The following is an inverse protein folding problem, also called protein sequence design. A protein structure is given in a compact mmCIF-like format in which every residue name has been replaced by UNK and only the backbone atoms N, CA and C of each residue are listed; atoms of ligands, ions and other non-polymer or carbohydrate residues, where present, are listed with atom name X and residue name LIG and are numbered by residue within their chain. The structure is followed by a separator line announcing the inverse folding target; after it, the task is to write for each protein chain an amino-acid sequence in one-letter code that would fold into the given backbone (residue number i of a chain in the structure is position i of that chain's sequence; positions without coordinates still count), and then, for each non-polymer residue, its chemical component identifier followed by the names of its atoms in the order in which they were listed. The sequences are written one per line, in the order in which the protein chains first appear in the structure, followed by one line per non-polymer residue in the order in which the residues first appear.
data_IF_393951776134
#
_entry.id   IF_393951776134
#
_cell.length_a   1.000
_cell.length_b   1.000
_cell.length_c   1.000
_cell.angle_alpha   90.00
_cell.angle_beta   90.00
_cell.angle_gamma   90.00
#
_symmetry.space_group_name_H-M   'P 1'
#
loop_
_entity.id
_entity.type
_entity.pdbx_description
1 polymer ?
#
# COMPACT_ATOMS: atom_id res chain seq x y z
N UNK A 1 19.24 -33.16 20.61
CA UNK A 1 18.32 -32.02 20.55
C UNK A 1 19.26 -31.09 19.20
N UNK A 2 18.90 -31.40 18.04
CA UNK A 2 19.07 -30.96 16.89
C UNK A 2 18.27 -29.86 16.67
N UNK A 3 19.35 -28.41 16.90
CA UNK A 3 18.88 -27.20 16.74
C UNK A 3 19.27 -27.04 14.85
N UNK A 4 17.88 -26.73 14.71
CA UNK A 4 17.58 -26.12 13.14
C UNK A 4 18.53 -24.46 13.72
N UNK A 5 19.76 -24.76 12.47
CA UNK A 5 19.57 -23.03 12.17
C UNK A 5 18.70 -21.71 11.58
N UNK A 6 18.06 -21.41 12.85
CA UNK A 6 16.90 -20.23 12.34
C UNK A 6 16.99 -19.10 11.75
N UNK A 7 18.06 -19.23 10.78
CA UNK A 7 17.84 -18.08 9.72
C UNK A 7 18.32 -18.28 8.57
N UNK A 8 17.30 -18.27 7.40
CA UNK A 8 17.73 -17.91 5.75
C UNK A 8 18.62 -16.61 6.17
N UNK A 9 19.85 -16.57 5.60
CA UNK A 9 20.14 -15.59 4.93
C UNK A 9 19.97 -14.39 4.42
N UNK A 10 19.84 -13.02 4.43
CA UNK A 10 19.50 -11.96 3.62
C UNK A 10 19.73 -12.10 2.15
N UNK A 11 21.00 -13.07 1.94
CA UNK A 11 21.05 -13.66 0.23
C UNK A 11 19.79 -14.42 0.00
N UNK A 12 20.00 -15.63 1.03
CA UNK A 12 18.74 -16.60 0.26
C UNK A 12 17.33 -15.65 0.16
N UNK A 13 16.90 -15.18 0.71
CA UNK A 13 15.26 -14.05 0.65
C UNK A 13 15.93 -13.05 -0.19
N UNK A 14 16.70 -13.12 -0.41
CA UNK A 14 16.78 -11.80 -1.90
C UNK A 14 16.48 -12.81 -3.00
N UNK A 15 17.56 -14.07 -3.19
CA UNK A 15 17.17 -14.86 -4.07
C UNK A 15 16.01 -15.35 -4.30
N UNK A 16 15.48 -15.37 -3.21
CA UNK A 16 13.91 -16.17 -3.03
C UNK A 16 12.86 -15.63 -3.97
N UNK A 17 12.79 -13.89 -3.20
CA UNK A 17 12.10 -13.04 -3.39
C UNK A 17 12.09 -12.66 -5.52
N UNK A 18 13.26 -12.22 -5.91
CA UNK A 18 13.96 -12.48 -7.31
C UNK A 18 13.49 -13.57 -8.39
N UNK A 19 13.74 -14.67 -8.07
CA UNK A 19 13.38 -15.88 -8.58
C UNK A 19 11.71 -16.11 -8.40
N UNK A 20 10.91 -15.18 -7.22
CA UNK A 20 9.61 -15.62 -7.49
C UNK A 20 8.10 -14.80 -8.15
N UNK A 21 9.07 -14.29 -9.30
CA UNK A 21 8.51 -13.40 -10.45
C UNK A 21 7.96 -12.45 -9.72
N UNK A 22 7.57 -11.99 -8.68
CA UNK A 22 6.37 -11.39 -8.39
C UNK A 22 6.87 -9.21 -8.36
N UNK A 23 8.34 -9.28 -7.92
CA UNK A 23 8.86 -8.23 -8.54
C UNK A 23 8.64 -7.75 -9.85
N UNK A 24 8.93 -8.48 -10.78
CA UNK A 24 8.53 -8.28 -12.52
C UNK A 24 7.24 -7.95 -12.89
N UNK A 25 6.39 -9.10 -11.93
CA UNK A 25 4.87 -8.84 -11.66
C UNK A 25 4.65 -7.18 -11.31
N UNK A 26 4.66 -7.03 -10.18
CA UNK A 26 4.32 -5.81 -9.58
C UNK A 26 4.92 -4.70 -10.26
N UNK A 27 6.30 -4.89 -10.08
CA UNK A 27 6.62 -3.35 -11.08
C UNK A 27 5.66 -3.05 -12.91
N UNK A 28 5.69 -4.31 -13.23
CA UNK A 28 4.77 -4.12 -14.69
C UNK A 28 3.68 -3.60 -13.86
N UNK A 29 3.04 -4.29 -13.52
CA UNK A 29 1.74 -3.36 -13.28
C UNK A 29 1.44 -2.16 -12.67
N UNK A 30 2.91 -1.59 -12.01
CA UNK A 30 3.24 0.07 -11.78
C UNK A 30 3.01 0.70 -13.09
N UNK A 31 4.34 -0.12 -13.80
CA UNK A 31 4.55 0.39 -15.68
C UNK A 31 3.60 1.03 -16.17
N UNK A 32 2.45 -0.45 -16.19
CA UNK A 32 1.39 -0.28 -17.44
C UNK A 32 0.16 1.02 -16.48
N UNK A 33 0.07 0.74 -15.39
CA UNK A 33 -0.65 1.59 -14.97
C UNK A 33 -0.32 3.30 -15.00
N UNK A 34 1.34 3.43 -14.53
CA UNK A 34 1.88 5.14 -15.15
C UNK A 34 1.60 5.39 -16.78
N UNK A 35 2.09 4.65 -17.52
CA UNK A 35 1.68 4.59 -18.98
C UNK A 35 0.04 5.09 -19.24
N UNK A 36 -0.36 4.27 -18.73
CA UNK A 36 -2.43 4.80 -18.64
C UNK A 36 -2.40 6.09 -18.17
N UNK A 37 -2.07 6.35 -17.31
CA UNK A 37 -1.85 7.98 -16.65
C UNK A 37 -1.33 8.81 -17.23
N UNK A 38 -0.41 8.67 -17.74
CA UNK A 38 0.13 9.73 -18.63
C UNK A 38 -0.74 9.79 -19.89
N UNK A 39 -1.30 9.08 -20.60
CA UNK A 39 -2.25 9.38 -21.62
C UNK A 39 -3.86 10.33 -21.12
N UNK A 40 -4.26 10.27 -19.78
CA UNK A 40 -5.20 11.35 -19.11
C UNK A 40 -4.90 11.69 -17.48
N UNK A 41 -4.32 12.62 -17.79
CA UNK A 41 -3.86 13.49 -16.17
C UNK A 41 -5.63 13.44 -15.53
N UNK A 42 -5.62 12.74 -14.30
CA UNK A 42 -6.81 13.02 -13.51
C UNK A 42 -5.94 13.14 -12.06
N UNK A 43 -6.42 13.70 -11.30
CA UNK A 43 -6.06 14.78 -9.76
C UNK A 43 -6.30 13.70 -8.58
N UNK A 44 -6.72 12.17 -8.99
CA UNK A 44 -7.23 11.59 -8.34
C UNK A 44 -6.28 9.61 -7.99
N UNK A 45 -6.19 8.69 -7.53
CA UNK A 45 -4.90 7.93 -6.97
C UNK A 45 -5.78 7.13 -7.93
N UNK A 46 -5.08 6.25 -8.32
CA UNK A 46 -5.63 5.15 -9.67
C UNK A 46 -5.22 3.90 -8.80
N UNK A 47 -5.93 2.71 -8.97
CA UNK A 47 -5.62 1.57 -9.06
C UNK A 47 -5.28 0.49 -10.12
N UNK A 48 -4.84 -0.34 -10.33
CA UNK A 48 -4.77 -1.23 -11.41
C UNK A 48 -5.06 -2.36 -10.58
N UNK A 49 -6.19 -3.64 -10.88
CA UNK A 49 -6.08 -5.19 -10.18
C UNK A 49 -5.69 -6.29 -11.25
N UNK A 50 -4.57 -6.57 -11.25
CA UNK A 50 -4.23 -7.87 -12.14
C UNK A 50 -4.01 -9.19 -11.33
N UNK A 51 -4.72 -9.67 -12.12
CA UNK A 51 -5.21 -11.17 -11.93
C UNK A 51 -4.02 -12.32 -12.42
N UNK A 52 -2.88 -13.14 -11.55
CA UNK A 52 -2.17 -13.84 -11.86
C UNK A 52 -3.06 -15.23 -11.42
N UNK A 53 -2.33 -16.25 -12.05
CA UNK A 53 -2.63 -17.69 -11.39
C UNK A 53 -2.47 -18.06 -10.30
N UNK A 54 -2.01 -17.39 -9.04
CA UNK A 54 -1.61 -18.12 -7.77
C UNK A 54 -1.68 -16.83 -7.07
N UNK A 55 -2.09 -15.54 -7.47
CA UNK A 55 -1.60 -14.27 -6.69
C UNK A 55 -2.79 -13.15 -7.44
N UNK A 56 -3.31 -12.27 -6.63
CA UNK A 56 -3.70 -10.47 -7.37
C UNK A 56 -3.09 -9.66 -6.89
N UNK A 57 -2.72 -8.96 -7.72
CA UNK A 57 -1.87 -8.04 -7.66
C UNK A 57 -2.43 -6.33 -7.75
N UNK A 58 -2.35 -5.50 -6.73
CA UNK A 58 -3.31 -4.24 -6.54
C UNK A 58 -1.76 -3.05 -6.64
N UNK A 59 -2.14 -2.55 -8.35
CA UNK A 59 -1.26 -1.39 -8.36
C UNK A 59 -1.78 0.05 -7.80
N UNK A 60 -1.19 0.84 -7.03
CA UNK A 60 -1.72 2.24 -6.97
C UNK A 60 -0.35 3.23 -7.79
N UNK A 61 -1.01 4.09 -8.12
CA UNK A 61 -0.19 5.49 -8.76
C UNK A 61 -1.24 6.39 -8.33
N UNK A 62 -0.10 7.45 -7.75
CA UNK A 62 -0.36 8.74 -7.26
C UNK A 62 -0.61 10.08 -8.20
N UNK A 63 -1.22 11.02 -8.13
CA UNK A 63 -0.88 11.24 -9.31
C UNK A 63 0.81 12.67 -9.00
N UNK A 64 1.40 12.86 -10.23
CA UNK A 64 2.25 13.98 -10.29
C UNK A 64 2.75 14.99 -9.22
N UNK A 65 1.02 15.94 -9.52
CA UNK A 65 1.07 17.22 -8.97
C UNK A 65 0.85 17.31 -7.47
N UNK A 66 0.29 16.09 -6.98
CA UNK A 66 -0.10 15.47 -5.55
C UNK A 66 1.49 15.19 -4.93
N UNK A 67 2.39 14.95 -5.25
CA UNK A 67 3.21 13.94 -5.22
C UNK A 67 4.27 15.79 -5.00
N UNK A 68 4.55 16.28 -5.98
CA UNK A 68 5.43 17.33 -6.18
C UNK A 68 5.30 18.60 -4.73
N UNK A 69 3.63 18.50 -4.30
CA UNK A 69 3.60 20.00 -3.74
C UNK A 69 3.37 18.86 -2.14
N UNK A 70 3.04 18.14 -1.98
CA UNK A 70 3.09 17.13 -0.47
C UNK A 70 4.62 16.77 -0.51
N UNK A 71 5.49 16.42 -1.08
CA UNK A 71 6.85 15.94 -1.07
C UNK A 71 8.11 16.96 -0.79
N UNK A 72 7.58 18.88 -1.43
CA UNK A 72 8.02 19.32 -0.98
C UNK A 72 8.20 20.67 0.02
N UNK A 73 6.78 20.41 0.60
CA UNK A 73 5.90 20.72 1.67
C UNK A 73 6.37 19.45 2.94
N UNK A 74 7.59 19.07 2.81
CA UNK A 74 8.22 18.29 3.75
C UNK A 74 7.52 18.59 5.41
N UNK A 75 7.36 16.91 5.92
CA UNK A 75 7.40 16.85 7.24
C UNK A 75 6.69 17.12 8.10
N UNK A 76 5.47 17.11 7.70
CA UNK A 76 4.24 17.05 8.72
C UNK A 76 3.81 15.70 9.08
N UNK A 77 3.96 15.43 10.04
CA UNK A 77 3.83 13.70 10.90
C UNK A 77 2.74 14.15 11.67
N UNK A 78 1.47 13.62 11.29
CA UNK A 78 0.31 13.32 12.02
C UNK A 78 0.24 12.30 12.92
N UNK A 79 -0.14 11.99 14.11
CA UNK A 79 -0.24 10.92 14.77
C UNK A 79 -1.33 10.34 14.73
N UNK A 80 -1.49 8.70 15.23
CA UNK A 80 -2.77 8.35 14.68
C UNK A 80 -4.28 8.92 15.52
N UNK A 81 -3.31 9.59 17.27
CA UNK A 81 -4.24 10.41 18.42
C UNK A 81 -5.24 11.27 17.43
N UNK A 82 -4.23 12.19 16.54
CA UNK A 82 -5.10 13.46 15.93
C UNK A 82 -5.89 12.99 14.86
N UNK A 83 -5.32 11.95 14.58
CA UNK A 83 -6.76 11.41 12.96
C UNK A 83 -7.72 10.59 13.97
N UNK A 84 -7.77 10.26 14.91
CA UNK A 84 -8.88 9.98 16.17
C UNK A 84 -9.41 10.93 16.56
N UNK A 85 -9.12 11.54 16.95
CA UNK A 85 -9.75 12.79 17.68
C UNK A 85 -10.50 13.76 15.93
N UNK A 86 -10.10 13.81 14.92
CA UNK A 86 -10.77 14.48 14.33
C UNK A 86 -11.64 13.49 13.03
N UNK A 87 -11.98 11.93 14.11
CA UNK A 87 -13.52 11.29 13.52
C UNK A 87 -12.85 10.31 12.36
N UNK A 88 -11.32 10.00 12.26
CA UNK A 88 -10.48 8.88 11.58
C UNK A 88 -10.21 7.66 12.51
N UNK A 89 -10.44 6.96 13.50
CA UNK A 89 -9.86 6.33 14.27
C UNK A 89 -9.73 4.54 13.18
N UNK A 90 -9.19 4.44 12.42
CA UNK A 90 -9.17 3.60 11.21
C UNK A 90 -8.05 2.69 12.09
N UNK A 91 -6.85 2.85 12.70
CA UNK A 91 -5.39 2.35 12.83
C UNK A 91 -5.33 2.02 14.30
N UNK A 92 -6.72 2.12 15.12
CA UNK A 92 -6.30 1.48 16.67
C UNK A 92 -5.83 -0.03 16.81
N UNK A 93 -5.65 -0.72 15.67
CA UNK A 93 -5.25 -2.17 15.73
C UNK A 93 -3.60 -1.90 15.57
N UNK A 94 -3.22 -0.74 15.18
CA UNK A 94 -1.73 -0.88 14.90
C UNK A 94 -1.06 -0.57 15.98
N UNK A 95 -2.03 -0.16 17.10
CA UNK A 95 -1.58 0.70 18.69
C UNK A 95 -1.53 -0.78 19.67
N UNK A 96 -0.59 -0.58 20.35
CA UNK A 96 0.06 -1.63 21.33
C UNK A 96 -0.23 -0.72 22.53
N UNK A 97 -0.47 -1.28 23.82
CA UNK A 97 -0.24 -0.72 25.03
C UNK A 97 1.44 -0.47 25.64
N UNK A 98 2.37 -0.42 24.99
CA UNK A 98 3.78 0.00 25.10
C UNK A 98 3.57 1.24 23.29
N UNK A 99 2.89 1.02 22.26
CA UNK A 99 2.94 2.17 21.84
C UNK A 99 1.84 2.33 21.26
N UNK A 100 0.83 3.71 22.63
CA UNK A 100 -0.50 4.13 22.25
C UNK A 100 -0.88 4.43 20.93
N UNK A 101 0.28 5.22 20.36
CA UNK A 101 0.02 5.97 19.15
C UNK A 101 1.36 6.01 18.31
N UNK A 102 1.32 5.91 17.34
CA UNK A 102 2.21 6.57 15.91
C UNK A 102 1.89 7.18 15.05
N UNK A 103 3.08 7.86 14.26
CA UNK A 103 3.02 8.77 13.36
C UNK A 103 3.04 8.35 11.96
N UNK A 104 2.25 9.02 11.21
CA UNK A 104 2.08 9.10 9.35
C UNK A 104 2.26 10.21 9.08
N UNK A 105 3.12 10.18 7.62
CA UNK A 105 3.54 11.38 6.86
C UNK A 105 1.91 11.66 6.24
N UNK A 106 2.03 13.26 6.62
CA UNK A 106 0.63 13.87 7.03
C UNK A 106 -0.09 13.85 5.17
N UNK A 107 1.03 13.89 3.79
CA UNK A 107 0.74 14.11 2.87
C UNK A 107 0.11 12.57 2.50
N UNK A 108 0.63 11.22 2.89
CA UNK A 108 0.03 10.01 3.05
C UNK A 108 -1.50 9.79 3.76
N UNK A 109 -1.10 9.88 4.59
CA UNK A 109 -2.62 10.23 4.79
C UNK A 109 -4.08 10.87 4.30
N UNK A 110 -3.20 11.82 3.74
CA UNK A 110 -4.51 13.25 3.30
C UNK A 110 -4.79 12.37 1.96
N UNK A 111 -3.77 11.73 1.28
CA UNK A 111 -4.35 11.34 -0.21
C UNK A 111 -5.07 9.94 0.38
N UNK A 112 -4.48 9.40 1.60
CA UNK A 112 -5.11 8.22 1.66
C UNK A 112 -6.76 8.67 2.00
N UNK A 113 -7.18 9.45 3.07
CA UNK A 113 -8.57 9.66 3.35
C UNK A 113 -8.93 10.45 2.48
N UNK A 114 -8.91 11.36 1.07
CA UNK A 114 -9.48 11.61 0.20
C UNK A 114 -9.99 10.11 -1.09
N UNK A 115 -9.13 9.00 -0.84
CA UNK A 115 -9.16 8.19 -1.42
C UNK A 115 -10.19 6.81 -0.48
N UNK A 116 -10.40 7.17 0.44
CA UNK A 116 -11.12 6.02 1.18
C UNK A 116 -12.44 5.34 0.79
N UNK A 117 -13.11 5.98 0.48
CA UNK A 117 -14.25 5.61 -0.10
C UNK A 117 -14.22 4.36 -1.43
N UNK A 118 -13.46 4.26 -2.22
CA UNK A 118 -12.96 3.74 -3.33
C UNK A 118 -12.20 2.41 -2.92
N UNK A 119 -10.98 2.96 -1.67
CA UNK A 119 -10.22 1.67 -1.23
C UNK A 119 -11.51 1.03 -0.28
N UNK A 120 -12.29 1.16 0.31
CA UNK A 120 -13.32 0.73 1.32
C UNK A 120 -13.98 0.01 0.17
N UNK A 121 -14.55 0.27 -1.12
CA UNK A 121 -15.48 -0.92 -2.15
C UNK A 121 -14.09 -1.62 -3.20
N UNK A 122 -12.96 -1.29 -2.61
CA UNK A 122 -11.83 -1.99 -3.48
C UNK A 122 -11.49 -3.43 -2.51
N UNK A 123 -11.68 -3.40 -1.14
CA UNK A 123 -11.39 -3.96 -0.37
C UNK A 123 -12.56 -4.74 -0.15
N UNK A 124 -14.09 -4.73 -0.06
CA UNK A 124 -15.30 -5.47 -0.62
C UNK A 124 -15.09 -6.21 -1.77
N UNK A 125 -14.07 -5.58 -2.85
CA UNK A 125 -14.33 -6.54 -4.10
C UNK A 125 -12.94 -7.58 -4.41
N UNK A 126 -12.04 -7.25 -3.25
CA UNK A 126 -11.00 -8.55 -2.95
C UNK A 126 -11.51 -9.27 -1.89
N UNK A 127 -11.96 -9.12 -0.99
CA UNK A 127 -12.33 -9.95 0.06
C UNK A 127 -13.55 -10.98 -0.21
N UNK A 128 -14.14 -10.02 -1.72
CA UNK A 128 -15.32 -11.41 -2.36
C UNK A 128 -15.27 -12.62 -3.21
N UNK A 129 -13.66 -12.74 -3.12
CA UNK A 129 -13.43 -13.90 -3.99
C UNK A 129 -14.40 -15.27 -3.49
N UNK A 130 -15.16 -15.80 -3.94
CA UNK A 130 -15.76 -17.26 -3.78
C UNK A 130 -14.63 -17.89 -3.59
N UNK A 131 -14.24 -18.26 -2.14
CA UNK A 131 -13.50 -19.42 -1.61
C UNK A 131 -14.06 -20.56 -2.88
N UNK A 132 -13.68 -21.04 -3.99
CA UNK A 132 -13.78 -22.44 -4.53
C UNK A 132 -13.16 -23.55 -4.23
N UNK A 133 -13.22 -24.00 -3.35
CA UNK A 133 -13.58 -25.08 -2.56
C UNK A 133 -14.21 -26.06 -2.07
#
# INVERSE_FOLDING_TARGET
MTKFPQFISGLDLANLVVNADLLQLSCGAVKDLHAETNRNPQFSVRHKIVSQSNCTIIAFAAPALISEDLILQGGDLISSSALKEQGFPLFESLCSKSNPSFSVHGAAITLFKAYFQELSLLKDQVLFFPSIF
#
